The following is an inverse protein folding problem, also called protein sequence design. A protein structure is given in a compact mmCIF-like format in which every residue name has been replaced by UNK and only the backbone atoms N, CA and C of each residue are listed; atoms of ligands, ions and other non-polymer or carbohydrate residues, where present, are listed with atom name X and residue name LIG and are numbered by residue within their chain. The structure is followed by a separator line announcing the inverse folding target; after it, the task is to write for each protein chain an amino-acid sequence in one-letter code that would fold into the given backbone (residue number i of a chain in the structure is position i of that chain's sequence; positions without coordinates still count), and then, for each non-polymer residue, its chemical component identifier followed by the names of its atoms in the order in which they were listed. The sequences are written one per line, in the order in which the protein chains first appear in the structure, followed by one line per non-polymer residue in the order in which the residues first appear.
data_IF_303123717074
#
_entry.id   IF_303123717074
#
_cell.length_a   1.000
_cell.length_b   1.000
_cell.length_c   1.000
_cell.angle_alpha   90.00
_cell.angle_beta   90.00
_cell.angle_gamma   90.00
#
_symmetry.space_group_name_H-M   'P 1'
#
loop_
_entity.id
_entity.type
_entity.pdbx_description
1 polymer ?
#
# COMPACT_ATOMS: atom_id res chain seq x y z
N UNK A 1 17.83 14.92 12.35
CA UNK A 1 16.81 15.98 11.92
C UNK A 1 15.41 16.09 12.79
N UNK A 2 15.17 17.23 13.41
CA UNK A 2 13.68 16.82 14.46
C UNK A 2 13.13 18.76 13.59
N UNK A 3 12.03 17.96 12.69
CA UNK A 3 11.35 19.54 12.75
C UNK A 3 9.51 20.08 14.02
N UNK A 4 9.56 20.61 14.41
CA UNK A 4 8.53 21.10 15.26
C UNK A 4 7.24 21.69 14.17
N UNK A 5 6.16 21.64 13.90
CA UNK A 5 4.90 22.34 13.54
C UNK A 5 4.53 23.52 14.58
N UNK A 6 5.25 24.43 14.47
CA UNK A 6 4.57 25.95 15.42
C UNK A 6 3.43 26.60 15.08
N UNK A 7 3.00 26.50 13.96
CA UNK A 7 1.69 26.90 13.05
C UNK A 7 0.88 26.15 12.23
N UNK A 8 0.25 25.35 12.79
CA UNK A 8 -0.85 24.71 11.82
C UNK A 8 -2.14 24.99 11.49
N UNK A 9 -3.02 25.48 10.38
CA UNK A 9 -4.49 26.65 10.34
C UNK A 9 -5.36 25.24 10.13
N UNK A 10 -4.99 24.15 9.17
CA UNK A 10 -5.30 22.78 8.35
C UNK A 10 -5.41 21.71 9.48
N UNK A 11 -4.42 21.20 10.23
CA UNK A 11 -4.44 20.13 11.42
C UNK A 11 -3.92 20.50 12.36
N UNK A 12 -4.17 19.96 14.13
CA UNK A 12 -3.51 20.00 14.67
C UNK A 12 -1.77 20.66 15.03
N UNK A 13 -1.52 21.76 15.73
CA UNK A 13 -0.46 22.22 15.50
C UNK A 13 0.72 21.73 16.73
N UNK A 14 1.62 22.06 16.68
CA UNK A 14 2.81 21.36 17.43
C UNK A 14 3.06 19.80 17.47
N UNK A 15 2.60 19.27 16.37
CA UNK A 15 3.54 17.88 16.46
C UNK A 15 4.50 18.00 15.84
N UNK A 16 5.51 16.91 16.00
CA UNK A 16 6.77 16.96 15.89
C UNK A 16 7.21 15.52 14.74
N UNK A 17 8.15 15.92 14.42
CA UNK A 17 8.36 14.80 12.78
C UNK A 17 9.79 14.61 13.47
N UNK A 18 10.42 13.39 13.00
CA UNK A 18 12.44 13.01 12.87
C UNK A 18 12.36 12.37 11.61
N UNK A 19 13.66 13.07 11.06
CA UNK A 19 13.84 12.74 9.59
C UNK A 19 15.42 12.63 9.72
N UNK A 20 16.18 11.49 9.03
CA UNK A 20 17.31 11.33 8.62
C UNK A 20 17.33 12.04 7.58
N UNK A 21 19.01 12.74 7.37
CA UNK A 21 19.19 12.98 6.08
C UNK A 21 20.29 12.83 5.89
N UNK A 22 20.60 12.47 4.75
CA UNK A 22 21.91 11.78 4.20
C UNK A 22 22.73 12.97 2.95
N UNK A 23 23.85 13.36 3.14
CA UNK A 23 24.26 14.32 2.38
C UNK A 23 24.35 13.71 0.86
N UNK A 24 23.96 14.70 0.43
CA UNK A 24 23.93 14.27 -1.49
C UNK A 24 22.93 13.76 -1.70
N UNK A 25 22.16 12.56 -0.95
CA UNK A 25 21.09 11.92 -1.45
C UNK A 25 19.47 12.42 -0.24
N UNK A 26 19.86 13.44 0.13
CA UNK A 26 18.75 14.12 0.85
C UNK A 26 18.20 13.49 2.05
N UNK A 27 16.52 14.08 1.83
CA UNK A 27 15.50 12.91 3.31
C UNK A 27 16.00 11.59 2.81
N UNK A 28 15.95 10.76 3.71
CA UNK A 28 15.45 9.38 3.39
C UNK A 28 14.37 9.25 3.85
N UNK A 29 13.08 8.96 2.87
CA UNK A 29 12.11 8.61 2.96
C UNK A 29 11.68 7.44 3.35
N UNK A 30 12.39 6.07 2.85
CA UNK A 30 12.22 4.60 3.12
C UNK A 30 12.57 4.65 4.78
N UNK A 31 13.65 5.69 5.73
CA UNK A 31 13.65 5.63 6.77
C UNK A 31 12.39 6.16 7.73
N UNK A 32 11.49 7.37 6.93
CA UNK A 32 10.80 7.74 7.88
C UNK A 32 9.44 6.83 7.76
N UNK A 33 9.19 6.17 6.65
CA UNK A 33 8.09 5.07 6.45
C UNK A 33 8.51 3.87 7.07
N UNK A 34 9.47 3.44 7.59
CA UNK A 34 9.86 2.04 8.58
C UNK A 34 9.59 2.74 10.05
N UNK A 35 9.17 3.81 10.34
CA UNK A 35 9.56 4.30 11.89
C UNK A 35 7.79 4.15 11.85
N UNK A 36 6.99 5.02 10.88
CA UNK A 36 5.85 5.06 11.01
C UNK A 36 4.89 3.78 10.79
N UNK A 37 5.82 2.78 10.16
CA UNK A 37 4.65 1.43 9.56
C UNK A 37 5.38 0.78 10.83
N UNK A 38 6.12 0.88 12.03
CA UNK A 38 6.71 0.23 12.81
C UNK A 38 5.48 0.72 14.05
N UNK A 39 5.57 1.99 14.36
CA UNK A 39 4.71 2.90 15.28
C UNK A 39 3.04 2.36 14.85
N UNK A 40 2.72 2.18 13.71
CA UNK A 40 1.48 1.70 13.13
C UNK A 40 1.52 0.55 13.59
N UNK A 41 1.92 -0.37 13.83
CA UNK A 41 2.10 -1.94 13.90
C UNK A 41 1.67 -2.82 12.93
N UNK A 42 2.50 -2.30 11.63
CA UNK A 42 2.37 -2.97 9.74
C UNK A 42 3.61 -3.55 9.93
N UNK A 43 4.59 -3.23 10.47
CA UNK A 43 5.60 -3.94 10.64
C UNK A 43 6.46 -4.30 12.10
N UNK A 44 6.73 -5.79 12.09
CA UNK A 44 6.48 -5.62 13.52
C UNK A 44 8.30 -5.88 13.55
N UNK A 45 8.57 -5.43 14.84
CA UNK A 45 9.95 -5.59 15.88
C UNK A 45 10.21 -6.93 16.72
N UNK A 46 10.83 -7.78 16.58
CA UNK A 46 10.71 -8.52 17.33
C UNK A 46 12.67 -8.58 17.68
N UNK A 47 13.13 -7.81 18.75
CA UNK A 47 14.20 -7.19 19.13
C UNK A 47 15.05 -6.20 18.11
N UNK A 48 15.91 -7.07 17.38
CA UNK A 48 16.95 -6.24 16.32
C UNK A 48 16.25 -6.75 15.20
N UNK A 49 15.36 -7.62 15.34
CA UNK A 49 14.73 -8.05 13.21
C UNK A 49 13.23 -7.71 13.40
N UNK A 50 13.36 -7.41 11.97
CA UNK A 50 11.78 -6.34 11.27
C UNK A 50 11.27 -7.23 10.57
N UNK A 51 9.97 -7.48 10.78
CA UNK A 51 9.08 -8.60 10.13
C UNK A 51 8.28 -7.78 9.47
N UNK A 52 7.89 -8.11 8.04
CA UNK A 52 6.33 -7.97 7.41
C UNK A 52 5.80 -9.13 6.92
N UNK A 53 4.73 -9.38 7.10
CA UNK A 53 3.69 -9.84 6.42
C UNK A 53 4.05 -11.53 7.06
N UNK A 54 4.78 -11.94 7.67
CA UNK A 54 5.31 -12.93 8.41
C UNK A 54 6.74 -13.30 7.83
N UNK A 55 7.35 -12.15 6.97
CA UNK A 55 8.62 -12.16 5.98
C UNK A 55 9.10 -11.79 7.35
N UNK A 56 10.60 -12.20 6.87
CA UNK A 56 12.01 -11.33 7.89
C UNK A 56 12.66 -10.27 6.71
N UNK A 57 12.57 -9.12 6.98
CA UNK A 57 13.18 -8.26 6.24
C UNK A 57 14.31 -8.15 6.71
N UNK A 58 14.51 -7.96 7.49
CA UNK A 58 16.72 -7.74 7.86
C UNK A 58 16.73 -7.62 9.36
N UNK A 59 17.74 -7.61 9.89
CA UNK A 59 18.35 -7.20 11.50
C UNK A 59 18.79 -5.66 11.31
N UNK A 60 18.12 -4.74 12.25
CA UNK A 60 18.61 -3.89 12.47
C UNK A 60 17.86 -2.56 11.52
N UNK A 61 18.21 -1.83 11.93
CA UNK A 61 17.27 -0.29 10.86
C UNK A 61 17.88 -0.34 9.24
N UNK A 62 18.82 -0.24 9.64
CA UNK A 62 19.63 -0.31 7.76
C UNK A 62 19.57 -1.32 6.88
N UNK A 63 19.44 -2.80 7.40
CA UNK A 63 19.02 -3.62 6.60
C UNK A 63 17.57 -3.57 6.14
N UNK A 64 16.55 -2.84 7.26
CA UNK A 64 15.46 -3.35 7.28
C UNK A 64 14.98 -2.00 5.84
N UNK A 65 15.58 -0.64 5.77
CA UNK A 65 15.60 0.75 4.88
C UNK A 65 16.27 0.15 3.20
N UNK A 66 17.11 -1.02 3.58
CA UNK A 66 17.94 -1.56 2.48
C UNK A 66 17.02 -2.42 1.18
N UNK A 67 16.65 -3.21 2.18
CA UNK A 67 15.40 -3.88 1.59
C UNK A 67 14.51 -3.22 1.21
N UNK A 68 13.95 -1.80 1.31
CA UNK A 68 12.83 -0.93 0.59
C UNK A 68 13.38 -0.42 -0.33
N UNK A 69 14.65 -0.10 -0.32
CA UNK A 69 15.25 0.27 -1.62
C UNK A 69 15.38 -0.54 -2.89
N UNK A 70 15.70 -1.92 -1.84
CA UNK A 70 16.05 -3.18 -3.41
C UNK A 70 14.62 -3.21 -3.84
N UNK A 71 13.08 -3.56 -3.02
CA UNK A 71 12.26 -3.34 -3.22
C UNK A 71 11.21 -2.50 -3.77
N UNK A 72 11.07 -1.40 -4.26
CA UNK A 72 10.12 -0.38 -4.40
C UNK A 72 8.50 -0.84 -4.54
N UNK A 73 8.09 -1.59 -4.96
CA UNK A 73 7.21 -2.63 -4.22
C UNK A 73 6.29 -2.63 -3.24
N UNK A 74 7.34 -3.19 -2.53
CA UNK A 74 6.84 -3.36 -0.86
C UNK A 74 6.87 -2.47 -0.38
N UNK A 75 7.69 -1.02 -0.73
CA UNK A 75 8.06 0.34 -0.10
C UNK A 75 6.08 0.94 -0.10
N UNK A 76 6.00 0.81 -1.56
CA UNK A 76 5.00 1.54 -2.05
C UNK A 76 3.43 0.77 -0.97
N UNK A 77 3.53 -0.48 -0.96
CA UNK A 77 2.53 -1.33 0.00
C UNK A 77 2.32 -0.59 1.29
N UNK A 78 3.87 -0.70 1.84
CA UNK A 78 4.08 -0.23 3.07
C UNK A 78 3.81 1.44 3.36
N UNK A 79 3.88 2.19 2.42
CA UNK A 79 3.59 3.38 2.49
C UNK A 79 2.26 3.85 2.24
N UNK A 80 1.57 3.44 1.68
CA UNK A 80 -0.04 3.57 1.06
C UNK A 80 -0.70 2.76 2.29
N UNK A 81 -0.35 1.68 3.08
CA UNK A 81 -1.19 1.01 4.46
C UNK A 81 -0.83 2.21 5.88
N UNK A 82 0.72 2.70 5.63
CA UNK A 82 0.73 3.12 6.79
C UNK A 82 0.13 4.97 6.79
N UNK A 83 -0.14 5.42 5.18
CA UNK A 83 -1.43 6.09 5.19
C UNK A 83 -2.27 5.85 5.48
N UNK A 84 -2.65 4.94 4.81
CA UNK A 84 -4.43 4.69 5.38
C UNK A 84 -4.90 5.03 6.49
N UNK A 85 -3.79 4.39 7.82
CA UNK A 85 -3.69 4.03 9.16
C UNK A 85 -3.79 5.14 9.90
N UNK A 86 -2.60 6.02 9.67
CA UNK A 86 -2.71 7.17 10.15
C UNK A 86 -3.73 8.93 9.46
N UNK A 87 -3.94 8.58 8.25
CA UNK A 87 -4.89 9.51 7.50
C UNK A 87 -6.13 8.93 7.69
N UNK A 88 -6.27 8.20 7.44
CA UNK A 88 -7.79 7.55 7.11
C UNK A 88 -8.97 7.31 7.77
N UNK A 89 -8.59 8.78 8.96
CA UNK A 89 -10.26 9.22 9.63
C UNK A 89 -10.00 10.78 8.15
N UNK A 90 -10.84 10.56 7.65
CA UNK A 90 -11.66 11.44 7.32
C UNK A 90 -11.45 12.88 6.66
N UNK A 91 -10.33 13.23 6.29
CA UNK A 91 -9.54 14.21 5.61
C UNK A 91 -8.69 14.63 4.88
N UNK A 92 -8.61 14.01 3.48
CA UNK A 92 -8.00 14.55 2.10
C UNK A 92 -7.06 13.07 1.94
N UNK A 93 -7.27 12.15 1.36
CA UNK A 93 -6.85 11.22 0.71
C UNK A 93 -8.00 10.91 -0.49
N UNK A 94 -7.23 11.37 -2.13
CA UNK A 94 -8.23 11.74 -3.18
C UNK A 94 -7.72 10.17 -3.98
N UNK A 95 -6.46 9.42 -3.51
CA UNK A 95 -5.90 7.95 -4.35
C UNK A 95 -7.25 6.99 -3.76
N UNK A 96 -7.73 6.90 -2.81
CA UNK A 96 -8.52 6.42 -2.01
C UNK A 96 -9.45 5.84 -3.02
N UNK A 97 -10.80 6.54 -3.52
CA UNK A 97 -11.37 6.56 -5.01
C UNK A 97 -11.27 5.72 -5.90
N UNK A 98 -10.09 6.43 -6.46
CA UNK A 98 -9.31 5.76 -7.82
C UNK A 98 -9.11 4.62 -7.91
N UNK A 99 -8.80 3.97 -6.93
CA UNK A 99 -8.63 2.30 -6.54
C UNK A 99 -9.62 1.53 -5.92
N UNK A 100 -10.81 1.85 -5.73
CA UNK A 100 -11.78 1.40 -5.75
C UNK A 100 -12.90 1.35 -6.84
N UNK A 101 -12.76 2.45 -7.64
CA UNK A 101 -13.72 2.04 -9.19
C UNK A 101 -12.51 1.18 -9.77
N UNK A 102 -11.47 1.11 -9.78
CA UNK A 102 -10.60 0.19 -10.68
C UNK A 102 -10.25 -1.08 -10.17
N UNK A 103 -11.12 -1.35 -8.74
CA UNK A 103 -10.95 -2.71 -8.42
C UNK A 103 -13.09 -3.52 -8.54
N UNK A 104 -13.15 -2.27 -8.91
CA UNK A 104 -14.93 -2.90 -9.04
C UNK A 104 -15.59 -2.61 -10.44
N UNK A 105 -14.27 -2.14 -11.47
CA UNK A 105 -14.93 -2.14 -12.68
C UNK A 105 -14.29 -3.61 -13.18
N UNK A 106 -13.14 -3.91 -12.74
CA UNK A 106 -12.63 -5.18 -12.77
C UNK A 106 -13.45 -6.50 -12.92
N UNK A 107 -13.75 -6.31 -11.62
CA UNK A 107 -14.98 -7.52 -10.80
C UNK A 107 -16.04 -7.51 -12.29
N UNK A 108 -16.73 -6.38 -12.27
CA UNK A 108 -17.88 -6.79 -12.98
C UNK A 108 -17.36 -6.55 -14.42
N UNK A 109 -16.41 -6.55 -15.32
CA UNK A 109 -16.16 -6.57 -16.46
C UNK A 109 -15.77 -8.84 -16.47
N UNK A 110 -15.66 -9.27 -15.10
CA UNK A 110 -15.64 -10.66 -15.61
C UNK A 110 -16.36 -11.17 -15.18
N UNK A 111 -17.45 -10.88 -14.41
CA UNK A 111 -18.42 -11.50 -13.98
C UNK A 111 -19.33 -11.56 -15.86
N UNK A 112 -19.51 -10.38 -16.73
CA UNK A 112 -20.19 -10.59 -17.67
C UNK A 112 -20.01 -10.95 -18.85
N UNK A 113 -18.52 -11.05 -18.88
CA UNK A 113 -17.78 -12.34 -19.61
C UNK A 113 -17.59 -13.79 -19.37
N UNK A 114 -17.94 -13.61 -17.90
CA UNK A 114 -18.11 -15.43 -17.69
C UNK A 114 -19.58 -15.68 -17.93
N UNK A 115 -20.59 -14.95 -17.90
CA UNK A 115 -21.99 -14.95 -18.84
C UNK A 115 -22.09 -15.25 -19.99
N UNK A 116 -21.27 -14.49 -20.89
CA UNK A 116 -21.69 -14.24 -22.26
C UNK A 116 -21.16 -15.75 -22.92
N UNK A 117 -19.83 -16.21 -22.33
CA UNK A 117 -19.09 -17.26 -22.41
C UNK A 117 -19.88 -18.80 -22.27
N UNK A 118 -20.84 -18.68 -21.11
CA UNK A 118 -22.03 -19.96 -20.54
C UNK A 118 -23.05 -19.76 -21.88
N UNK A 119 -23.36 -18.42 -22.50
CA UNK A 119 -24.16 -18.56 -22.71
C UNK A 119 -24.18 -18.90 -24.61
N UNK A 120 -22.92 -18.34 -24.94
CA UNK A 120 -21.85 -18.70 -26.28
C UNK A 120 -22.14 -20.18 -26.44
N UNK A 121 -21.66 -20.99 -25.31
CA UNK A 121 -21.50 -22.70 -25.19
C UNK A 121 -22.81 -23.46 -24.97
N UNK A 122 -24.07 -22.85 -24.44
CA UNK A 122 -25.50 -23.12 -24.50
C UNK A 122 -26.23 -23.42 -26.00
N UNK A 123 -25.91 -22.53 -26.76
CA UNK A 123 -26.27 -22.10 -28.12
C UNK A 123 -25.57 -23.11 -29.36
N UNK A 124 -24.31 -23.26 -28.99
CA UNK A 124 -23.76 -24.19 -29.75
C UNK A 124 -23.88 -25.74 -29.77
N UNK A 125 -24.33 -26.20 -28.47
CA UNK A 125 -24.70 -27.44 -27.79
C UNK A 125 -25.93 -27.59 -28.37
N UNK A 126 -27.12 -26.59 -28.26
CA UNK A 126 -28.37 -26.46 -29.02
C UNK A 126 -28.45 -26.80 -30.52
N UNK A 127 -27.43 -26.10 -31.32
CA UNK A 127 -27.19 -26.64 -33.04
C UNK A 127 -26.67 -27.38 -32.98
N UNK A 128 -26.20 -28.56 -32.42
CA UNK A 128 -25.06 -29.31 -32.72
C UNK A 128 -26.36 -30.62 -32.20
N UNK A 129 -26.87 -30.70 -31.74
CA UNK A 129 -28.26 -31.58 -31.16
C UNK A 129 -29.25 -31.53 -31.94
N UNK A 130 -29.56 -30.40 -32.36
CA UNK A 130 -30.21 -30.18 -34.40
C UNK A 130 -29.75 -30.63 -35.56
N UNK A 131 -28.74 -31.10 -35.83
CA UNK A 131 -28.19 -31.76 -36.61
C UNK A 131 -28.01 -33.08 -36.64
N UNK A 132 -28.01 -33.95 -35.73
CA UNK A 132 -27.88 -35.13 -35.92
C UNK A 132 -29.76 -35.80 -35.56
#
# INVERSE_FOLDING_TARGET
VRAKVVKNKVAPPFKEAIFEIIFGKGIMRENAALEAAVAGGIIDRSGTWYSYKNEKIGQGKDAAVNYFVENPEIFKEVEKRTKDKHFGRGEFSPEAKEKEEKEAAAKEAAEEKAKKAAELAAAKAKIIKAKN
#
